data_IF_077539034149
#
_entry.id   IF_077539034149
#
_cell.length_a   1.000
_cell.length_b   1.000
_cell.length_c   1.000
_cell.angle_alpha   90.00
_cell.angle_beta   90.00
_cell.angle_gamma   90.00
#
_symmetry.space_group_name_H-M   'P 1'
#
loop_
_entity.id
_entity.type
_entity.pdbx_description
1 polymer ?
#
# COMPACT_ATOMS: atom_id res chain seq x y z
N UNK A 1 -4.65 -39.03 8.16
CA UNK A 1 -5.72 -38.01 7.57
C UNK A 1 -5.96 -36.71 7.81
N UNK A 2 -4.70 -35.90 8.71
CA UNK A 2 -5.05 -34.50 8.85
C UNK A 2 -4.46 -33.89 7.30
N UNK A 3 -3.33 -34.17 6.26
CA UNK A 3 -2.92 -33.80 5.08
C UNK A 3 -3.98 -33.19 4.32
N UNK A 4 -4.71 -34.45 3.84
CA UNK A 4 -6.26 -34.44 3.46
C UNK A 4 -7.07 -32.95 3.33
N UNK A 5 -7.39 -32.62 4.88
CA UNK A 5 -8.12 -31.71 5.31
C UNK A 5 -6.99 -30.04 4.84
N UNK A 6 -6.13 -30.21 4.93
CA UNK A 6 -5.48 -28.80 4.92
C UNK A 6 -4.70 -28.93 3.28
N UNK A 7 -4.77 -29.73 2.76
CA UNK A 7 -4.70 -29.84 1.27
C UNK A 7 -6.45 -29.12 0.62
N UNK A 8 -7.25 -29.31 1.55
CA UNK A 8 -8.48 -28.95 1.02
C UNK A 8 -8.62 -27.60 1.34
N UNK A 9 -8.19 -27.27 2.29
CA UNK A 9 -8.45 -25.40 2.79
C UNK A 9 -7.52 -24.67 1.57
N UNK A 10 -6.45 -25.18 1.60
CA UNK A 10 -5.55 -24.72 0.68
C UNK A 10 -6.08 -24.52 -1.21
N UNK A 11 -6.87 -25.24 -1.82
CA UNK A 11 -7.46 -25.62 -2.95
C UNK A 11 -8.95 -24.66 -2.52
N UNK A 12 -9.87 -24.90 -1.64
CA UNK A 12 -10.92 -24.46 -0.93
C UNK A 12 -10.89 -22.76 -0.65
N UNK A 13 -9.32 -22.00 -0.84
CA UNK A 13 -9.46 -20.26 -0.65
C UNK A 13 -9.78 -19.91 -1.97
N UNK A 14 -10.81 -19.15 -2.24
CA UNK A 14 -11.02 -18.86 -3.44
C UNK A 14 -10.27 -17.80 -3.99
N UNK A 15 -10.40 -17.45 -5.40
CA UNK A 15 -9.05 -16.47 -6.02
C UNK A 15 -9.35 -14.99 -5.26
N UNK A 16 -11.00 -14.83 -5.12
CA UNK A 16 -11.42 -13.60 -4.25
C UNK A 16 -10.77 -13.52 -3.08
N UNK A 17 -10.49 -14.20 -2.20
CA UNK A 17 -10.27 -14.43 -0.76
C UNK A 17 -8.84 -14.58 -0.66
N UNK A 18 -7.48 -14.79 -1.66
CA UNK A 18 -6.44 -15.02 -1.63
C UNK A 18 -6.45 -13.73 -2.40
N UNK A 19 -7.12 -13.01 -2.65
CA UNK A 19 -6.33 -11.06 -3.44
C UNK A 19 -6.69 -10.66 -2.29
N UNK A 20 -7.63 -10.69 -1.25
CA UNK A 20 -7.97 -10.19 -0.21
C UNK A 20 -7.15 -10.26 0.70
N UNK A 21 -6.62 -11.44 1.23
CA UNK A 21 -5.26 -11.84 1.82
C UNK A 21 -4.06 -10.85 1.26
N UNK A 22 -3.84 -11.08 0.25
CA UNK A 22 -2.85 -10.45 -0.47
C UNK A 22 -3.12 -9.25 -0.47
N UNK A 23 -3.62 -8.48 -0.50
CA UNK A 23 -3.89 -7.34 -0.15
C UNK A 23 -3.66 -6.88 1.38
N UNK A 24 -4.34 -7.40 2.03
CA UNK A 24 -4.27 -6.97 3.57
C UNK A 24 -2.87 -7.57 4.44
N UNK A 25 -1.98 -8.25 3.83
CA UNK A 25 -0.30 -8.79 4.09
C UNK A 25 0.16 -7.53 4.08
N UNK A 26 0.02 -6.46 2.80
CA UNK A 26 0.50 -5.23 2.43
C UNK A 26 0.34 -4.09 3.83
N UNK A 27 -0.93 -4.13 4.07
CA UNK A 27 -1.24 -3.62 5.49
C UNK A 27 -1.15 -3.77 6.62
N UNK A 28 -0.75 -5.58 7.21
CA UNK A 28 -0.83 -5.54 8.53
C UNK A 28 -0.48 -6.83 7.83
N UNK A 29 -0.09 -7.71 9.49
CA UNK A 29 0.15 -8.77 9.65
C UNK A 29 -0.76 -9.77 10.06
N UNK A 30 -0.53 -10.76 8.84
CA UNK A 30 -1.76 -11.78 8.81
C UNK A 30 -1.44 -12.88 9.94
N UNK A 31 -2.62 -13.81 10.67
CA UNK A 31 -2.78 -14.59 11.05
C UNK A 31 -1.86 -15.52 10.65
N UNK A 32 -1.44 -16.51 11.36
CA UNK A 32 -0.35 -18.14 10.95
C UNK A 32 -1.07 -19.09 10.13
N UNK A 33 -2.27 -18.90 10.16
CA UNK A 33 -3.62 -19.66 9.57
C UNK A 33 -3.41 -19.58 8.02
N UNK A 34 -3.84 -17.53 8.11
CA UNK A 34 -4.37 -16.90 6.85
C UNK A 34 -3.46 -16.81 5.60
N UNK A 35 -1.79 -17.00 6.39
CA UNK A 35 -0.47 -16.76 5.83
C UNK A 35 -0.33 -18.31 5.40
N UNK A 36 -0.84 -19.33 5.70
CA UNK A 36 -0.37 -20.84 5.28
C UNK A 36 -1.26 -20.75 4.37
N UNK A 37 -2.68 -20.79 4.29
CA UNK A 37 -3.65 -20.94 3.71
C UNK A 37 -3.16 -20.03 2.30
N UNK A 38 -2.72 -18.94 2.14
CA UNK A 38 -2.83 -17.84 1.23
C UNK A 38 -0.89 -18.94 0.30
N UNK A 39 0.09 -19.21 1.25
CA UNK A 39 0.54 -19.25 0.63
C UNK A 39 0.43 -20.86 -0.07
N UNK A 40 -0.65 -21.61 0.44
CA UNK A 40 -0.93 -23.12 -0.47
C UNK A 40 -1.24 -22.95 -1.53
N UNK A 41 -2.81 -21.41 -1.63
CA UNK A 41 -2.74 -21.08 -2.74
C UNK A 41 -2.53 -20.53 -3.50
N UNK A 42 -1.27 -19.98 -3.50
CA UNK A 42 -0.22 -19.63 -4.75
C UNK A 42 0.54 -20.57 -5.14
N UNK A 43 0.70 -21.51 -4.41
CA UNK A 43 1.44 -22.73 -5.28
C UNK A 43 0.87 -23.37 -6.47
N UNK A 44 -0.30 -23.69 -6.20
CA UNK A 44 -1.48 -23.62 -7.21
C UNK A 44 -2.02 -22.89 -8.42
N UNK A 45 -2.25 -21.56 -8.11
CA UNK A 45 -2.65 -20.09 -8.87
C UNK A 45 -1.83 -19.17 -9.22
N UNK A 46 -1.17 -19.81 -10.44
CA UNK A 46 -0.56 -19.02 -10.99
C UNK A 46 -0.83 -17.06 -10.95
N UNK A 47 -2.43 -17.05 -11.35
CA UNK A 47 -3.38 -15.81 -11.43
C UNK A 47 -2.78 -15.11 -10.32
N UNK A 48 -3.26 -15.83 -9.53
CA UNK A 48 -3.07 -15.21 -7.62
C UNK A 48 -1.67 -14.84 -7.31
N UNK A 49 -0.36 -15.53 -7.78
CA UNK A 49 1.19 -15.29 -7.68
C UNK A 49 1.10 -13.82 -8.71
N UNK A 50 0.70 -13.67 -10.23
CA UNK A 50 0.82 -12.48 -10.67
C UNK A 50 0.64 -11.52 -9.64
N UNK A 51 -0.79 -11.52 -9.34
CA UNK A 51 -1.74 -10.71 -8.73
C UNK A 51 -0.68 -10.18 -7.54
N UNK A 52 -0.52 -11.15 -6.71
CA UNK A 52 0.40 -10.74 -5.57
C UNK A 52 1.84 -9.85 -5.40
N UNK A 53 2.45 -10.23 -6.85
CA UNK A 53 3.68 -9.37 -7.32
C UNK A 53 3.04 -8.21 -7.68
N UNK A 54 2.22 -8.05 -8.44
CA UNK A 54 1.63 -6.72 -8.83
C UNK A 54 1.23 -5.60 -7.79
N UNK A 55 0.34 -6.22 -6.80
CA UNK A 55 -0.37 -5.24 -5.71
C UNK A 55 1.04 -4.51 -4.68
N UNK A 56 2.36 -5.94 -4.56
CA UNK A 56 3.08 -5.65 -3.85
C UNK A 56 3.82 -4.27 -4.92
N UNK A 57 4.08 -4.59 -6.20
CA UNK A 57 5.18 -3.49 -6.67
C UNK A 57 4.43 -1.99 -6.80
N UNK A 58 2.95 -1.73 -6.99
CA UNK A 58 2.09 -0.73 -6.60
C UNK A 58 2.11 -0.15 -5.12
N UNK A 59 2.29 -0.94 -4.44
CA UNK A 59 2.38 -0.67 -3.06
C UNK A 59 3.87 0.00 -2.48
N UNK A 60 4.66 -0.82 -3.21
CA UNK A 60 6.07 0.58 -2.72
C UNK A 60 6.16 1.04 -3.77
N UNK A 61 5.92 1.29 -4.95
CA UNK A 61 5.66 2.64 -6.00
C UNK A 61 5.07 4.00 -5.39
N UNK A 62 4.21 3.49 -4.65
CA UNK A 62 3.18 3.99 -3.90
C UNK A 62 4.24 5.11 -2.60
N UNK A 63 4.58 4.01 -1.58
CA UNK A 63 5.23 4.54 -0.49
C UNK A 63 6.54 5.46 -1.18
N UNK A 64 7.43 5.16 -2.09
CA UNK A 64 8.48 5.89 -2.47
C UNK A 64 8.02 7.74 -3.27
N UNK A 65 6.42 7.48 -3.72
CA UNK A 65 6.62 8.70 -4.09
C UNK A 65 5.76 9.51 -3.04
N UNK A 66 5.13 8.89 -1.95
CA UNK A 66 4.42 9.31 -0.43
C UNK A 66 5.88 10.23 0.45
N UNK A 67 6.85 9.43 -0.07
CA UNK A 67 8.09 9.62 1.01
C UNK A 67 8.81 11.39 0.33
N UNK A 68 8.29 11.27 -1.29
CA UNK A 68 8.67 12.13 -1.97
C UNK A 68 8.21 13.77 -1.96
N UNK A 69 6.92 13.42 -1.86
CA UNK A 69 5.85 14.46 -1.55
C UNK A 69 6.26 15.00 -0.02
N UNK A 70 6.67 13.83 0.76
CA UNK A 70 6.71 14.86 1.95
C UNK A 70 8.09 15.30 2.58
N UNK A 71 8.96 14.70 1.82
CA UNK A 71 10.51 15.54 1.36
C UNK A 71 10.45 17.03 0.88
N UNK A 72 9.43 17.20 -0.39
CA UNK A 72 9.35 18.42 -0.58
C UNK A 72 8.20 19.11 0.11
N UNK A 73 7.74 18.83 1.32
CA UNK A 73 6.30 19.59 1.95
C UNK A 73 7.64 19.83 3.19
N UNK A 74 8.50 19.44 3.29
CA UNK A 74 9.39 19.35 4.44
C UNK A 74 10.69 20.92 4.16
N UNK A 75 10.47 20.87 2.78
CA UNK A 75 11.50 21.80 2.49
C UNK A 75 10.94 23.32 1.90
N UNK A 76 9.60 23.02 3.05
CA UNK A 76 8.53 24.64 2.78
C UNK A 76 8.50 24.99 1.42
N UNK A 77 8.31 26.37 1.78
CA UNK A 77 8.41 27.61 0.53
C UNK A 77 9.37 27.72 0.77
N UNK A 78 10.13 28.28 -0.62
CA UNK A 78 11.30 29.23 -0.67
C UNK A 78 11.04 30.77 0.05
N UNK A 79 12.58 31.11 0.97
CA UNK A 79 12.13 32.31 0.93
C UNK A 79 11.82 33.09 0.36
N UNK A 80 11.85 33.47 -0.93
CA UNK A 80 11.63 34.44 -2.07
C UNK A 80 10.05 33.88 -1.98
N UNK A 81 9.51 32.77 -1.71
CA UNK A 81 8.10 32.54 -1.93
C UNK A 81 7.02 33.13 -0.44
N UNK A 82 7.61 32.28 0.21
CA UNK A 82 7.50 33.20 2.02
C UNK A 82 7.65 34.81 2.11
N UNK A 83 8.55 35.64 1.54
CA UNK A 83 8.58 36.99 1.30
C UNK A 83 7.50 37.65 0.43
N UNK A 84 7.38 37.41 -0.71
CA UNK A 84 5.91 37.59 -1.45
C UNK A 84 4.49 37.22 -0.83
N UNK A 85 4.31 36.33 -0.31
CA UNK A 85 3.33 35.71 0.14
C UNK A 85 3.08 36.91 1.25
N UNK A 86 4.05 36.88 2.40
CA UNK A 86 3.75 37.93 3.51
C UNK A 86 3.38 39.63 2.70
N UNK A 87 4.30 39.78 1.77
CA UNK A 87 4.13 41.49 1.49
C UNK A 87 2.83 41.70 0.95
N UNK A 88 2.09 40.87 0.11
CA UNK A 88 0.85 40.13 -0.47
C UNK A 88 -0.11 40.42 1.04
N UNK A 89 -0.07 40.29 2.05
CA UNK A 89 -1.27 39.51 2.66
C UNK A 89 -0.80 41.35 3.45
N UNK A 90 0.80 41.61 3.98
CA UNK A 90 0.58 43.00 4.52
C UNK A 90 -0.01 44.18 4.06
N UNK A 91 -0.19 44.22 2.34
CA UNK A 91 -0.63 45.49 1.30
C UNK A 91 -2.26 45.20 1.21
N UNK A 92 -2.49 43.84 1.44
CA UNK A 92 -3.85 43.36 1.72
C UNK A 92 -4.43 43.73 2.77
N UNK A 93 -3.84 44.04 3.73
CA UNK A 93 -4.41 44.94 5.00
C UNK A 93 -4.64 46.08 5.22
N UNK A 94 -3.40 46.90 4.46
CA UNK A 94 -3.40 48.37 4.62
C UNK A 94 -4.41 48.73 3.94
N UNK A 95 -5.08 48.42 2.51
CA UNK A 95 -5.82 49.20 1.98
C UNK A 95 -7.47 48.66 2.25
N UNK A 96 -7.67 48.08 3.62
CA UNK A 96 -8.61 48.02 4.13
C UNK A 96 -8.92 48.50 5.38
#
# INVERSE_FOLDING_TARGET
MKILSRVKYILTLSCQSAAELSSRRLDEQLSLVDRLALNGHLLVCGGCRRFRKQVAFLSEATRHVAARLEEAADSGLSEEARVRIAQTMHDAQRES
#
